data_IF_966443816477
#
_entry.id   IF_966443816477
#
_cell.length_a   1.000
_cell.length_b   1.000
_cell.length_c   1.000
_cell.angle_alpha   90.00
_cell.angle_beta   90.00
_cell.angle_gamma   90.00
#
_symmetry.space_group_name_H-M   'P 1'
#
loop_
_entity.id
_entity.type
_entity.pdbx_description
1 polymer ?
#
# COMPACT_ATOMS: atom_id res chain seq x y z
N UNK A 1 -17.44 1.16 2.16
CA UNK A 1 -16.99 2.77 1.88
C UNK A 1 -16.04 3.57 3.04
N UNK A 2 -16.44 3.09 4.06
CA UNK A 2 -15.79 3.80 5.08
C UNK A 2 -14.19 4.06 5.29
N UNK A 3 -13.28 3.08 4.76
CA UNK A 3 -12.22 2.53 4.28
C UNK A 3 -11.40 3.71 3.51
N UNK A 4 -12.12 4.31 2.11
CA UNK A 4 -11.55 4.87 1.69
C UNK A 4 -10.90 6.07 1.92
N UNK A 5 -11.68 6.89 2.89
CA UNK A 5 -11.21 7.83 3.21
C UNK A 5 -10.35 8.27 4.12
N UNK A 6 -9.54 7.29 4.63
CA UNK A 6 -8.13 7.47 4.95
C UNK A 6 -7.11 7.64 3.93
N UNK A 7 -7.28 6.76 3.14
CA UNK A 7 -6.73 6.72 1.43
C UNK A 7 -6.03 8.27 1.07
N UNK A 8 -7.00 9.06 1.22
CA UNK A 8 -7.03 10.31 0.05
C UNK A 8 -6.28 11.44 0.43
N UNK A 9 -5.89 11.63 1.74
CA UNK A 9 -4.55 12.41 2.08
C UNK A 9 -3.11 12.03 2.39
N UNK A 10 -3.38 10.70 2.22
CA UNK A 10 -1.69 9.73 2.72
C UNK A 10 -1.57 9.03 1.06
N UNK A 11 -1.64 9.14 0.42
CA UNK A 11 -1.09 8.42 -1.17
C UNK A 11 0.33 9.32 -1.09
N UNK A 12 0.56 10.41 -0.49
CA UNK A 12 2.02 10.98 -0.93
C UNK A 12 3.17 9.61 -0.13
N UNK A 13 2.32 8.70 1.07
CA UNK A 13 3.11 8.43 2.32
C UNK A 13 3.65 7.03 1.55
N UNK A 14 2.58 6.38 0.97
CA UNK A 14 3.41 4.76 0.33
C UNK A 14 4.41 5.43 -0.83
N UNK A 15 4.44 6.52 -1.33
CA UNK A 15 5.25 7.14 -2.43
C UNK A 15 6.28 7.20 -1.72
N UNK A 16 6.62 8.12 -0.37
CA UNK A 16 7.66 8.03 0.43
C UNK A 16 8.49 7.72 0.54
N UNK A 17 7.28 6.34 0.98
CA UNK A 17 7.70 4.26 1.79
C UNK A 17 8.79 3.83 0.74
N UNK A 18 8.45 4.10 -0.89
CA UNK A 18 9.02 3.02 -1.64
C UNK A 18 10.96 3.78 -1.91
N UNK A 19 10.40 5.35 -1.70
CA UNK A 19 11.95 5.62 -1.80
C UNK A 19 13.14 5.70 -0.55
N UNK A 20 12.27 5.33 0.88
CA UNK A 20 12.78 5.32 1.45
C UNK A 20 13.68 4.46 1.74
N UNK A 21 12.87 3.14 1.24
CA UNK A 21 13.84 1.75 0.80
C UNK A 21 14.87 1.43 0.07
N UNK A 22 14.98 2.47 -1.07
CA UNK A 22 15.87 3.11 -1.98
C UNK A 22 16.96 3.59 -1.45
N UNK A 23 16.68 4.70 -0.18
CA UNK A 23 17.70 5.48 0.52
C UNK A 23 18.44 4.28 1.49
N UNK A 24 17.67 3.75 2.07
CA UNK A 24 18.51 2.25 2.65
C UNK A 24 18.96 1.10 2.04
N UNK A 25 18.65 0.81 0.72
CA UNK A 25 19.54 0.29 -0.27
C UNK A 25 20.52 0.78 -1.48
N UNK A 26 20.51 1.84 -1.39
CA UNK A 26 21.55 3.35 -2.26
C UNK A 26 22.89 2.54 -1.02
N UNK A 27 24.04 1.94 -1.57
CA UNK A 27 25.33 2.55 -1.40
C UNK A 27 25.70 3.78 -1.12
N UNK A 28 25.87 4.41 -0.09
CA UNK A 28 26.77 5.85 -0.41
C UNK A 28 27.73 5.30 -1.81
N UNK A 29 27.52 6.16 -2.44
CA UNK A 29 28.49 6.66 -3.43
C UNK A 29 29.46 7.39 -3.01
N UNK A 30 30.70 6.33 -2.17
CA UNK A 30 31.56 6.83 -2.11
C UNK A 30 32.75 6.13 -2.79
N UNK A 31 33.23 6.62 -3.99
CA UNK A 31 34.37 6.44 -4.40
C UNK A 31 35.19 5.29 -3.79
N UNK A 32 35.33 4.23 -3.58
CA UNK A 32 36.33 3.33 -3.28
C UNK A 32 35.54 1.73 -3.21
N UNK A 33 36.01 1.00 -3.66
CA UNK A 33 35.39 -0.67 -4.03
C UNK A 33 35.55 -1.25 -2.19
N UNK A 34 34.27 -1.99 -1.93
CA UNK A 34 35.09 -2.87 -1.53
C UNK A 34 33.54 -3.84 -1.86
N UNK A 35 34.26 -5.15 -2.02
CA UNK A 35 33.65 -6.83 -2.32
C UNK A 35 32.70 -7.00 -1.78
N UNK A 36 31.60 -7.04 -3.35
CA UNK A 36 30.26 -7.59 -3.56
C UNK A 36 30.67 -8.85 -3.50
N UNK A 37 30.32 -9.62 -2.43
CA UNK A 37 29.96 -10.92 -2.45
C UNK A 37 28.82 -11.11 -1.37
N UNK A 38 27.72 -11.59 -1.71
CA UNK A 38 26.38 -11.69 -1.06
C UNK A 38 25.24 -11.05 -0.97
N UNK A 39 24.89 -10.41 -2.17
CA UNK A 39 23.09 -10.18 -2.45
C UNK A 39 23.13 -10.72 -3.75
N UNK A 40 22.09 -12.15 -3.78
CA UNK A 40 21.74 -12.35 -5.10
C UNK A 40 21.71 -11.97 -5.95
N UNK A 41 21.48 -12.05 -8.03
CA UNK A 41 21.19 -11.62 -8.65
C UNK A 41 20.70 -10.04 -8.68
N UNK A 42 21.24 -9.12 -9.80
CA UNK A 42 20.97 -7.74 -9.58
C UNK A 42 19.64 -7.90 -10.85
N UNK A 43 18.88 -7.72 -10.09
CA UNK A 43 17.56 -7.27 -10.80
C UNK A 43 17.88 -6.19 -12.10
N UNK A 44 17.23 -6.12 -12.87
CA UNK A 44 17.07 -4.75 -13.58
C UNK A 44 16.23 -4.00 -12.97
N UNK A 45 16.63 -2.40 -13.91
CA UNK A 45 15.46 -1.80 -13.13
C UNK A 45 14.14 -1.81 -13.31
N UNK A 46 14.32 -2.62 -14.69
CA UNK A 46 12.56 -2.94 -15.40
C UNK A 46 11.96 -3.86 -14.54
N UNK A 47 12.62 -4.51 -14.20
CA UNK A 47 12.44 -6.48 -13.55
C UNK A 47 11.89 -5.83 -12.13
N UNK A 48 12.42 -4.66 -11.07
CA UNK A 48 12.71 -3.60 -10.52
C UNK A 48 11.05 -3.09 -10.41
N UNK A 49 10.92 -2.52 -11.05
CA UNK A 49 9.51 -1.60 -11.60
C UNK A 49 8.17 -2.23 -11.71
N UNK A 50 8.79 -3.15 -12.63
CA UNK A 50 7.30 -4.15 -13.19
C UNK A 50 6.88 -4.92 -11.41
N UNK A 51 8.32 -5.57 -10.54
CA UNK A 51 7.61 -6.05 -9.58
C UNK A 51 7.10 -5.08 -8.23
N UNK A 52 7.19 -3.69 -8.45
CA UNK A 52 6.87 -3.11 -7.80
C UNK A 52 5.58 -2.49 -7.94
N UNK A 53 5.00 -2.45 -9.07
CA UNK A 53 4.16 -2.04 -9.85
C UNK A 53 2.80 -3.53 -9.46
N UNK A 54 3.75 -4.62 -9.83
CA UNK A 54 2.82 -6.29 -9.43
C UNK A 54 2.72 -6.35 -7.99
N UNK A 55 3.03 -5.64 -7.06
CA UNK A 55 3.07 -5.84 -5.40
C UNK A 55 2.04 -4.73 -4.85
N UNK A 56 2.97 -3.51 -5.15
CA UNK A 56 2.33 -2.75 -4.31
C UNK A 56 1.07 -2.07 -5.45
N UNK A 57 1.16 -2.20 -6.46
CA UNK A 57 0.27 -1.23 -7.19
C UNK A 57 0.41 0.13 -7.38
N UNK A 58 1.70 0.60 -7.47
CA UNK A 58 2.13 1.30 -7.30
C UNK A 58 3.16 2.24 -8.26
N UNK A 59 3.45 2.85 -9.50
CA UNK A 59 4.14 3.53 -10.35
C UNK A 59 4.67 4.81 -10.47
N UNK A 60 5.81 5.29 -9.93
CA UNK A 60 6.34 6.45 -10.10
C UNK A 60 6.76 7.29 -11.66
N UNK A 61 6.95 8.13 -11.74
CA UNK A 61 7.01 9.02 -12.57
C UNK A 61 9.09 8.96 -12.44
N UNK A 62 8.94 9.44 -11.27
CA UNK A 62 10.23 9.29 -10.78
C UNK A 62 10.71 8.09 -9.42
N UNK A 63 11.58 7.44 -9.74
CA UNK A 63 11.97 6.54 -8.62
C UNK A 63 12.77 6.86 -7.75
N UNK A 64 13.71 7.80 -8.07
CA UNK A 64 14.70 8.88 -7.54
C UNK A 64 14.42 10.49 -7.05
N UNK A 65 14.24 10.57 -6.33
CA UNK A 65 13.41 12.00 -6.01
C UNK A 65 14.78 13.30 -5.65
N UNK A 66 14.21 14.18 -6.15
CA UNK A 66 14.93 15.45 -6.27
C UNK A 66 15.61 15.80 -4.50
N UNK A 67 16.47 16.41 -3.92
CA UNK A 67 17.28 16.42 -2.99
C UNK A 67 17.19 17.68 -2.59
N UNK A 68 16.89 18.68 -3.43
CA UNK A 68 16.74 19.87 -3.34
C UNK A 68 15.13 20.53 -3.95
N UNK A 69 14.52 21.24 -3.01
CA UNK A 69 13.20 21.93 -3.93
C UNK A 69 13.64 22.89 -5.14
N UNK A 70 14.90 23.36 -5.30
CA UNK A 70 15.44 24.10 -6.58
C UNK A 70 15.63 22.54 -7.29
N UNK A 71 16.00 21.76 -7.38
CA UNK A 71 16.12 20.61 -8.11
C UNK A 71 14.80 20.04 -8.96
N UNK A 72 13.53 20.58 -7.81
CA UNK A 72 12.22 19.99 -8.19
C UNK A 72 11.51 20.46 -8.94
N UNK A 73 11.78 22.17 -9.03
CA UNK A 73 11.49 23.09 -9.51
C UNK A 73 12.17 23.16 -11.17
N UNK A 74 13.11 22.09 -11.17
CA UNK A 74 13.82 21.78 -12.78
C UNK A 74 12.57 20.93 -13.60
N UNK A 75 12.42 19.77 -12.61
CA UNK A 75 11.42 18.86 -13.11
C UNK A 75 10.04 19.52 -14.01
N UNK A 76 10.82 18.46 -15.62
CA UNK A 76 9.96 19.09 -16.69
C UNK A 76 8.72 17.86 -16.43
N UNK A 77 8.72 17.18 -16.01
CA UNK A 77 7.53 16.02 -15.50
C UNK A 77 7.60 15.86 -13.85
N UNK A 78 6.43 16.32 -13.12
CA UNK A 78 6.23 16.37 -12.01
C UNK A 78 6.42 15.22 -11.41
N UNK A 79 6.77 15.31 -9.90
CA UNK A 79 6.51 13.96 -9.37
C UNK A 79 5.38 13.43 -8.77
N UNK A 80 4.85 12.41 -9.37
CA UNK A 80 3.75 11.94 -9.60
C UNK A 80 3.49 10.16 -9.76
N UNK A 81 2.21 9.62 -9.06
CA UNK A 81 2.27 8.44 -8.98
C UNK A 81 0.90 7.46 -9.37
N UNK A 82 0.83 6.44 -10.21
CA UNK A 82 -0.25 6.00 -10.60
C UNK A 82 -0.34 4.76 -9.58
N UNK A 83 -1.30 4.98 -8.93
CA UNK A 83 -1.69 4.22 -7.42
C UNK A 83 -3.38 3.25 -7.76
N UNK A 84 -3.02 2.00 -7.29
CA UNK A 84 -3.79 1.02 -7.87
C UNK A 84 -4.13 0.35 -6.31
N UNK A 85 -4.91 1.20 -5.19
CA UNK A 85 -5.32 0.86 -4.11
C UNK A 85 -5.81 -0.96 -3.73
N UNK A 86 -6.84 -1.42 -4.97
CA UNK A 86 -7.48 -2.55 -4.67
C UNK A 86 -6.42 -3.68 -5.61
N UNK A 87 -5.06 -3.28 -5.76
CA UNK A 87 -4.56 -4.62 -6.67
C UNK A 87 -4.51 -5.47 -6.04
N UNK A 88 -4.37 -6.91 -6.77
CA UNK A 88 -4.68 -7.67 -6.97
C UNK A 88 -2.88 -8.56 -6.61
N UNK A 89 -2.70 -9.16 -5.43
CA UNK A 89 -0.86 -9.41 -5.35
C UNK A 89 -1.32 -10.42 -6.49
N UNK A 90 0.14 -10.46 -7.43
CA UNK A 90 0.33 -12.16 -8.07
C UNK A 90 0.38 -13.47 -7.16
N UNK A 91 -0.39 -14.27 -7.90
CA UNK A 91 -0.36 -15.65 -7.08
C UNK A 91 1.46 -16.35 -7.29
N UNK A 92 2.05 -15.87 -7.89
CA UNK A 92 3.07 -16.28 -7.18
C UNK A 92 4.09 -15.48 -6.49
N UNK A 93 3.78 -14.87 -5.46
CA UNK A 93 4.44 -13.86 -4.29
C UNK A 93 3.39 -14.30 -3.50
N UNK A 94 4.92 -14.52 -2.02
CA UNK A 94 4.03 -14.80 -0.92
C UNK A 94 2.22 -13.69 -0.51
N UNK A 95 1.43 -14.92 -0.08
CA UNK A 95 0.04 -13.99 -0.17
C UNK A 95 0.51 -13.65 1.34
N UNK A 96 -0.59 -12.39 1.56
CA UNK A 96 -0.84 -11.74 2.70
C UNK A 96 -1.46 -12.67 3.56
N UNK A 97 -1.13 -13.08 5.34
CA UNK A 97 -2.15 -13.40 5.51
C UNK A 97 -3.57 -12.51 6.34
N UNK A 98 -4.96 -12.94 6.73
CA UNK A 98 -5.99 -12.23 7.10
C UNK A 98 -5.59 -11.56 8.03
N UNK A 99 -5.74 -10.40 8.36
CA UNK A 99 -5.46 -9.82 9.23
C UNK A 99 -6.94 -8.83 10.12
N UNK A 100 -7.34 -9.45 10.71
CA UNK A 100 -8.72 -9.11 11.25
C UNK A 100 -8.60 -8.61 12.39
N UNK A 101 -7.84 -7.26 12.65
CA UNK A 101 -7.90 -7.04 13.80
C UNK A 101 -7.67 -5.12 13.55
N UNK A 102 -7.58 -4.50 14.10
CA UNK A 102 -7.57 -2.92 13.89
C UNK A 102 -6.00 -2.18 13.58
N UNK A 103 -5.71 -1.53 12.69
CA UNK A 103 -4.29 -1.23 12.40
C UNK A 103 -3.76 -0.23 13.81
N UNK A 104 -2.03 -0.37 13.83
CA UNK A 104 -1.51 -0.10 14.95
C UNK A 104 -1.46 1.37 14.26
N UNK A 105 -1.55 2.11 14.90
CA UNK A 105 -1.90 3.96 14.55
C UNK A 105 -0.51 4.77 15.91
N UNK A 106 -0.08 5.75 14.94
CA UNK A 106 0.84 6.44 16.02
C UNK A 106 0.11 7.29 16.41
N UNK A 107 0.95 7.64 18.04
CA UNK A 107 -0.02 8.07 18.85
C UNK A 107 -0.35 9.82 18.86
N UNK A 108 0.55 10.31 17.97
CA UNK A 108 0.78 11.90 17.39
C UNK A 108 -0.33 12.11 16.76
N UNK A 109 -1.20 13.27 17.45
CA UNK A 109 -3.02 13.37 17.00
C UNK A 109 -2.79 13.49 15.47
N UNK A 110 -1.61 14.51 15.26
CA UNK A 110 -1.41 15.17 13.63
C UNK A 110 -1.09 14.07 12.73
N UNK A 111 -0.37 12.72 12.98
CA UNK A 111 0.09 11.66 11.91
C UNK A 111 -0.64 11.04 11.55
N UNK A 112 -1.09 10.07 13.42
CA UNK A 112 -1.75 9.06 13.27
C UNK A 112 -1.35 7.90 12.27
N UNK A 113 -0.28 8.18 11.23
CA UNK A 113 0.39 6.69 10.34
C UNK A 113 0.32 5.29 10.48
N UNK A 114 0.11 4.53 9.98
CA UNK A 114 -0.17 3.13 10.77
C UNK A 114 1.65 2.57 10.25
N UNK A 115 1.73 1.37 11.84
CA UNK A 115 2.47 0.73 11.62
C UNK A 115 3.15 0.25 10.23
N UNK A 116 4.13 -0.22 9.66
CA UNK A 116 4.87 -0.61 7.83
C UNK A 116 6.19 -0.87 8.77
N UNK A 117 7.02 -1.70 7.34
CA UNK A 117 7.86 -1.92 7.82
C UNK A 117 8.97 -0.93 7.23
N UNK A 118 8.92 0.03 7.79
CA UNK A 118 9.96 1.15 7.60
C UNK A 118 9.92 2.04 9.08
N UNK A 119 9.34 1.38 9.95
CA UNK A 119 9.24 1.65 11.39
C UNK A 119 10.19 1.32 12.28
N UNK A 120 11.28 1.74 12.74
CA UNK A 120 12.08 1.77 13.65
C UNK A 120 11.74 0.93 14.73
N UNK A 121 12.15 -0.17 14.96
CA UNK A 121 11.21 -1.22 16.22
C UNK A 121 12.23 -1.39 17.28
N UNK A 122 12.06 -1.62 18.16
CA UNK A 122 12.95 -1.94 19.63
C UNK A 122 12.05 -2.74 20.34
N UNK A 123 12.74 -4.03 19.77
CA UNK A 123 11.78 -5.06 20.56
C UNK A 123 12.39 -5.40 22.55
N UNK A 124 12.90 -4.62 23.02
CA UNK A 124 13.12 -4.60 24.11
C UNK A 124 12.29 -3.94 24.66
N UNK A 125 12.41 -2.18 24.63
CA UNK A 125 11.61 -1.60 25.39
C UNK A 125 9.72 -1.64 24.21
N UNK A 126 9.71 -2.57 23.82
CA UNK A 126 8.59 -2.86 22.94
C UNK A 126 7.80 -1.34 22.16
N UNK A 127 8.29 -0.81 21.76
CA UNK A 127 8.41 0.01 21.48
C UNK A 127 8.77 0.21 20.04
N UNK A 128 8.18 1.20 18.83
CA UNK A 128 8.27 1.89 17.39
C UNK A 128 8.49 3.50 17.53
N UNK A 129 9.48 3.89 16.35
CA UNK A 129 9.34 5.31 16.36
C UNK A 129 9.11 4.80 14.82
N UNK A 130 7.79 6.25 14.78
CA UNK A 130 7.21 6.66 13.29
C UNK A 130 7.87 7.00 12.36
N UNK A 131 8.06 6.53 11.10
CA UNK A 131 9.59 7.32 10.19
C UNK A 131 8.78 8.83 9.79
N UNK A 132 7.52 9.01 9.58
CA UNK A 132 6.95 10.33 9.31
C UNK A 132 7.24 11.06 10.64
N UNK A 133 7.00 11.21 11.59
CA UNK A 133 7.64 12.12 12.50
C UNK A 133 8.05 12.09 13.78
N UNK A 134 8.80 11.27 13.57
CA UNK A 134 9.45 10.47 14.62
C UNK A 134 9.48 10.61 16.53
N UNK A 135 7.95 10.23 16.06
CA UNK A 135 7.51 9.78 17.37
C UNK A 135 7.58 8.74 17.57
N UNK A 136 7.97 8.55 18.96
CA UNK A 136 8.38 7.01 19.77
C UNK A 136 6.63 6.56 20.43
N UNK A 137 6.36 5.59 20.01
CA UNK A 137 4.73 4.99 20.43
C UNK A 137 5.29 3.34 20.92
N UNK A 138 4.41 2.91 21.82
CA UNK A 138 4.80 1.57 22.59
C UNK A 138 3.92 1.41 21.51
N UNK A 139 4.07 -0.40 21.92
CA UNK A 139 3.32 -1.39 21.17
C UNK A 139 2.05 -1.68 21.99
N UNK A 140 0.80 -1.57 21.24
CA UNK A 140 -0.40 -2.19 22.48
C UNK A 140 -0.38 -3.36 22.59
N UNK A 141 -1.41 -3.77 23.80
CA UNK A 141 -0.74 -5.18 24.46
C UNK A 141 -1.10 -6.43 23.61
N UNK A 142 -1.66 -6.54 22.26
CA UNK A 142 -1.82 -7.79 21.53
C UNK A 142 -0.17 -7.77 21.30
N UNK A 143 0.41 -7.10 21.24
CA UNK A 143 1.98 -7.49 20.48
C UNK A 143 2.81 -7.43 21.70
N UNK A 144 2.51 -7.56 22.90
CA UNK A 144 3.53 -7.67 23.96
C UNK A 144 4.53 -9.22 23.75
N UNK A 145 4.22 -9.72 23.25
CA UNK A 145 5.20 -11.25 22.90
C UNK A 145 5.77 -10.46 21.52
N UNK A 146 5.53 -9.68 21.25
CA UNK A 146 6.45 -8.94 19.78
C UNK A 146 8.01 -9.67 20.10
N UNK A 147 9.21 -10.21 19.00
CA UNK A 147 10.47 -10.28 19.35
C UNK A 147 10.70 -10.53 17.87
N UNK A 148 12.02 -10.26 18.00
CA UNK A 148 12.90 -10.27 16.12
C UNK A 148 12.42 -11.39 15.66
N UNK A 149 12.03 -12.69 16.10
CA UNK A 149 11.84 -14.14 15.76
C UNK A 149 10.12 -14.01 15.23
N UNK A 150 9.25 -13.63 16.51
CA UNK A 150 7.81 -13.42 16.25
C UNK A 150 7.57 -11.86 16.16
N UNK A 151 7.44 -11.63 14.60
CA UNK A 151 7.78 -10.05 13.99
C UNK A 151 5.90 -10.25 13.21
N UNK A 152 4.79 -9.04 13.44
CA UNK A 152 3.58 -9.45 12.87
C UNK A 152 4.16 -9.01 11.28
N UNK A 153 3.04 -9.81 10.76
CA UNK A 153 2.61 -9.12 9.46
C UNK A 153 3.15 -8.11 8.86
N UNK A 154 2.99 -7.02 9.59
CA UNK A 154 3.11 -5.43 8.95
C UNK A 154 4.44 -5.50 9.23
N UNK A 155 5.24 -5.65 9.86
CA UNK A 155 6.70 -5.64 10.00
C UNK A 155 7.71 -6.35 8.66
N UNK A 156 7.01 -7.19 8.00
CA UNK A 156 7.66 -8.32 7.31
C UNK A 156 8.03 -6.80 5.65
N UNK A 157 9.26 -7.13 5.76
CA UNK A 157 9.80 -6.05 4.24
C UNK A 157 8.98 -6.62 3.05
N UNK A 158 7.98 -8.15 3.24
CA UNK A 158 7.71 -8.34 1.86
C UNK A 158 6.23 -7.69 1.66
N UNK A 159 5.29 -7.61 2.98
CA UNK A 159 4.11 -6.77 2.97
C UNK A 159 3.91 -5.46 3.22
N UNK A 160 5.17 -4.38 2.41
CA UNK A 160 4.64 -2.95 2.23
C UNK A 160 3.05 -2.62 2.17
N UNK A 161 2.62 -3.06 1.03
CA UNK A 161 1.16 -3.31 1.26
C UNK A 161 0.36 -4.62 1.62
N UNK A 162 -0.69 -3.78 3.13
CA UNK A 162 -1.34 -4.90 3.55
C UNK A 162 -2.52 -4.12 3.77
N UNK A 163 -3.47 -5.37 3.53
CA UNK A 163 -5.49 -4.67 3.93
C UNK A 163 -5.68 -5.39 5.49
N UNK A 164 -6.42 -4.87 5.66
CA UNK A 164 -7.20 -5.30 7.15
C UNK A 164 -8.43 -5.12 7.26
N UNK A 165 -8.81 -6.13 7.90
CA UNK A 165 -10.38 -6.66 8.28
C UNK A 165 -11.14 -6.07 9.58
N UNK A 166 -11.66 -5.24 9.50
CA UNK A 166 -12.19 -4.41 10.67
C UNK A 166 -13.54 -4.93 11.11
N UNK A 167 -13.39 -5.51 12.22
CA UNK A 167 -14.62 -6.28 13.05
C UNK A 167 -15.81 -5.50 13.31
N UNK A 168 -15.66 -4.01 13.78
CA UNK A 168 -16.86 -3.25 13.65
C UNK A 168 -17.24 -2.38 12.90
N UNK A 169 -17.10 -2.00 11.54
CA UNK A 169 -16.84 -1.64 10.32
C UNK A 169 -18.70 -2.15 10.14
N UNK A 170 -19.60 -1.15 10.63
CA UNK A 170 -21.26 -1.09 9.95
C UNK A 170 -21.32 -1.15 8.49
N UNK A 171 -21.21 -2.63 7.40
CA UNK A 171 -21.30 -2.60 6.16
C UNK A 171 -22.83 -2.91 5.81
N UNK A 172 -23.07 -1.41 5.50
CA UNK A 172 -24.56 -1.63 4.07
C UNK A 172 -24.07 -2.36 2.67
N UNK A 173 -25.63 -3.20 2.63
CA UNK A 173 -25.46 -4.09 1.67
C UNK A 173 -25.07 -2.91 0.66
N UNK A 174 -24.48 -3.48 -0.59
CA UNK A 174 -24.97 -2.71 -1.98
C UNK A 174 -26.07 -2.33 -2.16
N UNK A 175 -26.34 -1.03 -2.46
CA UNK A 175 -27.53 -0.75 -3.11
C UNK A 175 -27.05 -0.30 -5.00
N UNK A 176 -27.56 -1.37 -5.52
CA UNK A 176 -27.83 -1.15 -7.21
C UNK A 176 -29.20 -0.12 -7.57
N UNK A 177 -29.07 0.87 -8.47
CA UNK A 177 -29.95 1.23 -8.95
C UNK A 177 -29.94 1.28 -10.50
N UNK A 178 -30.74 0.35 -11.02
CA UNK A 178 -30.99 0.79 -12.45
C UNK A 178 -31.60 1.88 -13.40
N UNK A 179 -31.24 2.90 -13.76
CA UNK A 179 -31.71 3.91 -14.62
C UNK A 179 -31.81 3.26 -15.98
N UNK A 180 -33.01 3.18 -16.39
CA UNK A 180 -32.75 2.39 -17.87
C UNK A 180 -33.57 3.78 -18.78
N UNK A 181 -32.92 3.96 -19.68
CA UNK A 181 -33.55 4.75 -21.24
C UNK A 181 -34.22 3.77 -22.05
N UNK A 182 -35.51 4.17 -22.02
CA UNK A 182 -36.58 3.67 -23.28
C UNK A 182 -36.47 4.33 -24.65
N UNK A 183 -35.91 5.53 -24.58
CA UNK A 183 -35.72 5.74 -25.94
C UNK A 183 -34.92 5.08 -26.86
N UNK A 184 -34.82 3.23 -27.32
CA UNK A 184 -34.03 2.61 -27.76
C UNK A 184 -35.16 1.94 -28.84
N UNK A 185 -33.96 1.27 -29.63
CA UNK A 185 -35.23 0.12 -30.44
C UNK A 185 -35.43 -0.94 -29.50
N UNK A 186 -36.39 -1.71 -29.89
CA UNK A 186 -37.28 -2.66 -28.96
C UNK A 186 -36.20 -3.95 -28.96
N UNK A 187 -35.52 -4.20 -30.33
CA UNK A 187 -34.81 -5.20 -30.19
C UNK A 187 -33.40 -5.18 -28.92
N UNK A 188 -33.09 -4.28 -28.79
CA UNK A 188 -31.88 -3.81 -28.01
C UNK A 188 -32.32 -3.36 -26.79
N UNK A 189 -34.16 -3.25 -26.35
CA UNK A 189 -34.59 -3.37 -25.11
C UNK A 189 -35.04 -4.99 -24.38
N UNK A 190 -34.97 -5.64 -25.43
CA UNK A 190 -35.25 -6.79 -25.06
C UNK A 190 -34.07 -7.59 -24.74
N UNK A 191 -32.74 -7.01 -25.03
CA UNK A 191 -31.48 -7.72 -24.69
C UNK A 191 -30.71 -7.01 -23.96
N UNK A 192 -31.22 -6.16 -23.16
CA UNK A 192 -31.24 -4.90 -21.79
C UNK A 192 -31.90 -5.94 -20.89
N UNK A 193 -33.01 -5.89 -20.99
CA UNK A 193 -34.31 -6.96 -20.16
C UNK A 193 -33.59 -8.14 -19.65
N UNK A 194 -32.57 -8.99 -20.80
CA UNK A 194 -32.07 -10.33 -20.62
C UNK A 194 -31.34 -9.99 -19.48
N UNK A 195 -30.19 -9.10 -19.64
CA UNK A 195 -28.96 -8.83 -18.97
C UNK A 195 -29.00 -8.19 -17.21
N UNK A 196 -30.28 -7.21 -17.51
CA UNK A 196 -30.56 -6.93 -16.51
C UNK A 196 -30.98 -8.26 -15.04
N UNK A 197 -31.86 -8.95 -15.26
CA UNK A 197 -32.27 -9.95 -15.32
C UNK A 197 -31.64 -10.71 -14.42
N UNK A 198 -30.28 -11.07 -15.46
CA UNK A 198 -28.92 -12.06 -15.21
C UNK A 198 -28.11 -11.37 -13.98
N UNK A 199 -28.04 -10.13 -14.50
CA UNK A 199 -26.90 -8.99 -13.13
C UNK A 199 -27.79 -9.33 -11.75
N UNK A 200 -29.20 -9.01 -11.90
CA UNK A 200 -29.90 -9.19 -10.31
C UNK A 200 -29.83 -10.73 -9.97
N UNK A 201 -29.91 -11.86 -10.67
CA UNK A 201 -29.57 -13.09 -9.93
C UNK A 201 -28.09 -12.82 -9.29
N UNK A 202 -26.96 -12.60 -10.33
CA UNK A 202 -25.96 -12.81 -9.62
C UNK A 202 -25.64 -11.96 -8.62
N UNK A 203 -26.38 -10.39 -7.95
CA UNK A 203 -26.09 -9.67 -7.19
C UNK A 203 -26.77 -10.60 -5.86
N UNK A 204 -27.62 -11.40 -5.67
CA UNK A 204 -29.02 -12.03 -4.34
C UNK A 204 -27.66 -13.08 -4.12
N UNK A 205 -27.00 -13.54 -4.63
CA UNK A 205 -25.77 -14.81 -4.23
C UNK A 205 -24.73 -14.70 -3.77
#
# INVERSE_FOLDING_TARGET
MAALRLVGKRLLDVACLSTLILRRLAPSVNTGRPSIQLLGEMATWDEYLASQQAVDGVQFTWNLWPHSRVDAQKLIVPLACFYTPLKERPADQPQQPALEYDPVLCQKATCKAILNPLCFVDYRAKSWVCPFCNQRNPFPAHYAAIAEDNRPPELYPQFTTIEYTLKKATTMPPIFMFVVDTCITSEETQSLEGKLTDSAFSSSC
#
